data_IF_542393370569
#
_entry.id   IF_542393370569
#
_cell.length_a   1.000
_cell.length_b   1.000
_cell.length_c   1.000
_cell.angle_alpha   90.00
_cell.angle_beta   90.00
_cell.angle_gamma   90.00
#
_symmetry.space_group_name_H-M   'P 1'
#
loop_
_entity.id
_entity.type
_entity.pdbx_description
1 polymer ?
#
# COMPACT_ATOMS: atom_id res chain seq x y z
N UNK A 1 -37.29 1.86 9.35
CA UNK A 1 -37.32 3.64 10.28
C UNK A 1 -36.88 4.70 8.94
N UNK A 2 -36.77 5.65 9.39
CA UNK A 2 -36.71 6.67 8.98
C UNK A 2 -35.51 7.46 8.41
N UNK A 3 -34.51 6.32 8.06
CA UNK A 3 -33.08 6.76 7.67
C UNK A 3 -32.83 8.44 7.03
N UNK A 4 -33.52 9.14 6.65
CA UNK A 4 -33.65 10.19 6.02
C UNK A 4 -34.01 11.48 6.98
N UNK A 5 -35.11 11.22 8.11
CA UNK A 5 -34.92 12.10 9.06
C UNK A 5 -33.97 11.74 10.39
N UNK A 6 -32.66 10.64 10.28
CA UNK A 6 -32.19 10.54 11.16
C UNK A 6 -30.76 11.12 10.77
N UNK A 7 -30.93 11.00 8.99
CA UNK A 7 -29.59 11.82 8.79
C UNK A 7 -29.35 13.13 8.70
N UNK A 8 -30.99 14.04 8.42
CA UNK A 8 -31.17 14.77 8.54
C UNK A 8 -30.45 15.44 10.30
N UNK A 9 -30.97 14.64 11.12
CA UNK A 9 -30.87 14.99 12.46
C UNK A 9 -29.45 15.24 12.89
N UNK A 10 -28.34 14.38 11.80
CA UNK A 10 -27.10 14.06 12.56
C UNK A 10 -26.21 15.73 11.46
N UNK A 11 -26.96 16.10 10.32
CA UNK A 11 -26.35 17.11 9.73
C UNK A 11 -25.60 18.37 10.31
N UNK A 12 -24.19 18.40 10.32
CA UNK A 12 -23.45 19.46 10.47
C UNK A 12 -23.02 20.36 9.30
N UNK A 13 -22.36 21.64 9.92
CA UNK A 13 -21.30 22.25 9.12
C UNK A 13 -20.10 21.36 9.83
N UNK A 14 -19.52 22.14 8.54
CA UNK A 14 -17.60 21.26 8.89
C UNK A 14 -17.65 21.90 10.48
N UNK A 15 -17.62 23.23 10.47
CA UNK A 15 -17.38 24.03 11.67
C UNK A 15 -17.57 23.32 12.66
N UNK A 16 -19.31 23.25 12.99
CA UNK A 16 -19.54 22.57 13.88
C UNK A 16 -19.02 21.09 14.42
N UNK A 17 -18.90 20.28 13.29
CA UNK A 17 -18.63 19.12 13.47
C UNK A 17 -17.55 18.59 14.36
N UNK A 18 -16.54 19.35 13.71
CA UNK A 18 -14.96 19.51 14.68
C UNK A 18 -15.11 19.85 15.75
N UNK A 19 -15.86 21.11 16.46
CA UNK A 19 -15.86 21.04 17.75
C UNK A 19 -16.30 19.76 18.65
N UNK A 20 -16.59 18.93 18.11
CA UNK A 20 -16.16 17.82 18.86
C UNK A 20 -14.49 17.62 19.35
N UNK A 21 -13.57 17.85 18.15
CA UNK A 21 -12.17 17.51 18.74
C UNK A 21 -11.70 18.55 20.29
N UNK A 22 -10.87 17.70 20.91
CA UNK A 22 -10.67 18.75 22.16
C UNK A 22 -9.05 18.60 22.63
N UNK A 23 -8.14 19.32 23.10
CA UNK A 23 -7.05 19.07 23.63
C UNK A 23 -6.85 17.57 23.87
N UNK A 24 -5.47 17.29 23.54
CA UNK A 24 -5.07 15.85 23.62
C UNK A 24 -5.55 14.51 22.84
N UNK A 25 -6.91 15.09 22.46
CA UNK A 25 -7.61 14.33 21.34
C UNK A 25 -6.40 13.40 20.09
N UNK A 26 -6.37 12.16 19.94
CA UNK A 26 -6.53 11.24 18.89
C UNK A 26 -7.62 11.69 17.98
N UNK A 27 -6.97 11.91 16.66
CA UNK A 27 -7.74 11.88 15.42
C UNK A 27 -7.63 11.09 14.22
N UNK A 28 -8.35 9.96 13.89
CA UNK A 28 -8.02 9.63 12.62
C UNK A 28 -8.50 9.81 11.48
N UNK A 29 -8.00 9.95 10.44
CA UNK A 29 -8.11 9.87 9.18
C UNK A 29 -8.24 9.01 8.43
N UNK A 30 -9.49 8.55 7.73
CA UNK A 30 -9.22 7.21 7.16
C UNK A 30 -7.92 7.16 5.43
N UNK A 31 -8.27 6.10 5.03
CA UNK A 31 -6.63 5.75 3.87
C UNK A 31 -7.29 6.49 2.85
N UNK A 32 -5.89 7.25 2.40
CA UNK A 32 -6.02 7.57 0.15
C UNK A 32 -7.64 8.40 -0.08
N UNK A 33 -8.83 8.04 -0.58
CA UNK A 33 -9.11 8.40 -1.14
C UNK A 33 -10.95 8.82 0.47
N UNK A 34 -10.48 7.96 1.09
CA UNK A 34 -10.96 8.23 2.90
C UNK A 34 -10.91 9.72 3.12
N UNK A 35 -9.75 10.14 2.82
CA UNK A 35 -9.07 11.53 3.37
C UNK A 35 -10.16 12.89 3.17
N UNK A 36 -10.93 13.10 4.47
CA UNK A 36 -12.29 14.42 4.73
C UNK A 36 -11.34 15.94 4.51
N UNK A 37 -11.11 16.20 3.31
CA UNK A 37 -10.81 17.36 3.06
C UNK A 37 -11.53 18.76 3.87
N UNK A 38 -12.73 18.74 3.58
CA UNK A 38 -13.51 19.77 4.44
C UNK A 38 -13.74 20.11 5.83
N UNK A 39 -13.43 18.66 6.63
CA UNK A 39 -13.44 18.70 8.13
C UNK A 39 -11.89 18.85 8.43
N UNK A 40 -10.59 18.47 7.52
CA UNK A 40 -9.21 18.32 7.74
C UNK A 40 -8.71 20.11 7.82
N UNK A 41 -9.63 20.91 6.55
CA UNK A 41 -9.62 22.40 6.77
C UNK A 41 -10.52 22.80 7.91
N UNK A 42 -11.13 22.41 8.11
CA UNK A 42 -12.23 23.06 9.52
C UNK A 42 -11.49 22.95 10.65
N UNK A 43 -10.79 21.81 11.22
CA UNK A 43 -9.99 21.28 12.27
C UNK A 43 -8.64 22.59 12.01
N UNK A 44 -8.35 22.67 10.83
CA UNK A 44 -7.07 23.34 10.99
C UNK A 44 -7.38 24.98 11.35
N UNK A 45 -8.67 25.52 10.79
CA UNK A 45 -9.28 27.01 10.71
C UNK A 45 -9.17 26.59 12.54
N UNK A 46 -9.27 26.30 13.72
CA UNK A 46 -9.45 25.73 14.95
C UNK A 46 -8.05 25.73 15.71
N UNK A 47 -6.73 26.24 14.71
CA UNK A 47 -5.53 26.08 15.26
C UNK A 47 -5.32 26.69 16.38
N UNK A 48 -5.82 28.11 16.88
CA UNK A 48 -5.33 28.84 18.07
C UNK A 48 -6.24 28.51 19.17
N UNK A 49 -7.15 27.37 19.02
CA UNK A 49 -8.06 26.55 20.48
C UNK A 49 -7.82 25.74 20.92
N UNK A 50 -6.95 24.56 19.52
CA UNK A 50 -6.45 23.16 19.71
C UNK A 50 -4.96 23.08 20.47
N UNK A 51 -4.78 22.82 21.62
CA UNK A 51 -3.51 22.02 21.72
C UNK A 51 -3.28 20.59 22.12
N UNK A 52 -2.09 19.61 21.62
CA UNK A 52 -1.44 18.67 21.52
C UNK A 52 -2.55 17.63 20.69
N UNK A 53 -3.43 18.06 19.84
CA UNK A 53 -4.14 17.34 18.59
C UNK A 53 -3.36 16.44 17.70
N UNK A 54 -3.10 15.27 18.26
CA UNK A 54 -2.66 14.06 17.42
C UNK A 54 -3.54 13.60 16.61
N UNK A 55 -3.16 14.05 15.02
CA UNK A 55 -3.69 13.40 14.01
C UNK A 55 -2.85 12.36 12.97
N UNK A 56 -3.35 11.39 12.95
CA UNK A 56 -2.89 10.02 12.31
C UNK A 56 -3.64 9.73 10.89
N UNK A 57 -3.06 9.65 9.71
CA UNK A 57 -3.59 9.57 8.59
C UNK A 57 -2.35 8.64 7.63
N UNK A 58 -2.96 8.46 6.67
CA UNK A 58 -1.79 7.44 5.42
C UNK A 58 -2.49 7.56 4.37
N UNK A 59 -1.39 7.29 3.50
CA UNK A 59 -1.82 7.68 1.94
C UNK A 59 -2.51 9.01 1.80
N UNK A 60 -1.86 9.73 2.17
CA UNK A 60 -2.51 11.09 1.99
C UNK A 60 -1.97 11.33 0.41
N UNK A 61 -2.74 11.94 -0.45
CA UNK A 61 -2.90 12.42 -1.89
C UNK A 61 -2.50 13.78 -1.43
N UNK A 62 -2.62 14.63 -0.84
CA UNK A 62 -2.57 16.06 -1.02
C UNK A 62 -2.35 16.77 0.08
N UNK A 63 -2.24 18.53 0.28
CA UNK A 63 -1.75 18.66 1.24
C UNK A 63 -2.95 18.70 2.87
N UNK A 64 -2.15 18.28 3.49
CA UNK A 64 -2.88 18.32 5.26
C UNK A 64 -3.30 19.55 5.50
N UNK A 65 -4.36 20.56 5.97
CA UNK A 65 -4.18 21.49 6.16
C UNK A 65 -3.87 22.30 7.76
N UNK A 66 -4.12 20.66 8.95
CA UNK A 66 -3.54 20.74 9.42
C UNK A 66 -2.20 20.72 10.42
N UNK A 67 -1.64 20.31 8.90
CA UNK A 67 -0.03 20.72 9.05
C UNK A 67 0.71 21.78 8.29
N UNK A 68 0.03 22.08 7.20
CA UNK A 68 0.29 23.46 6.83
C UNK A 68 -0.08 24.54 7.48
N UNK A 69 -0.92 24.71 8.37
CA UNK A 69 -1.10 25.82 9.23
C UNK A 69 -0.25 26.13 10.43
N UNK A 70 0.27 24.97 10.92
CA UNK A 70 1.15 24.43 12.15
C UNK A 70 2.50 24.36 11.65
N UNK A 71 3.48 24.49 10.91
CA UNK A 71 4.80 24.32 10.75
C UNK A 71 5.69 23.95 12.06
N UNK A 72 5.23 24.59 13.09
CA UNK A 72 5.87 24.67 14.19
C UNK A 72 5.65 23.32 15.35
N UNK A 73 4.89 22.80 14.53
CA UNK A 73 3.68 21.61 15.69
C UNK A 73 3.10 21.84 16.97
N UNK A 74 2.96 23.04 17.44
CA UNK A 74 2.64 23.50 18.53
C UNK A 74 0.67 23.89 19.10
N UNK A 75 0.11 22.93 18.29
CA UNK A 75 -0.92 22.57 18.18
C UNK A 75 -1.86 20.93 18.09
N UNK A 76 -0.80 20.35 16.65
CA UNK A 76 -1.04 19.24 16.36
C UNK A 76 0.05 18.48 15.83
N UNK A 77 -0.04 17.48 15.75
CA UNK A 77 0.97 16.50 15.56
C UNK A 77 0.54 15.58 14.36
N UNK A 78 1.15 15.47 13.42
CA UNK A 78 0.70 14.50 12.39
C UNK A 78 1.48 13.05 12.08
N UNK A 79 1.17 12.37 12.23
CA UNK A 79 1.07 10.62 12.10
C UNK A 79 1.16 9.64 11.00
N UNK A 80 1.91 8.88 10.48
CA UNK A 80 1.55 8.12 9.17
C UNK A 80 2.02 6.62 9.38
N UNK A 81 1.44 5.61 9.08
CA UNK A 81 1.96 4.43 8.92
C UNK A 81 2.07 3.75 7.30
N UNK A 82 2.04 4.67 6.80
CA UNK A 82 2.60 4.24 5.30
C UNK A 82 2.63 5.60 4.16
N UNK A 83 3.42 6.04 3.89
CA UNK A 83 3.89 7.51 3.18
C UNK A 83 3.61 7.79 2.27
N UNK A 84 2.71 8.69 1.43
CA UNK A 84 2.42 9.08 -0.18
C UNK A 84 3.71 9.83 -0.03
N UNK A 85 4.08 10.41 -1.36
CA UNK A 85 4.82 11.31 -1.91
C UNK A 85 4.71 12.58 -1.02
N UNK A 86 3.86 13.21 -0.24
CA UNK A 86 3.34 14.40 0.25
C UNK A 86 3.74 13.90 1.89
N UNK A 87 3.43 12.72 2.24
CA UNK A 87 4.10 12.26 3.79
C UNK A 87 5.59 12.21 3.78
N UNK A 88 6.10 11.48 2.85
CA UNK A 88 7.32 11.60 2.58
C UNK A 88 8.43 12.53 3.15
N UNK A 89 7.82 13.67 2.34
CA UNK A 89 8.65 15.53 2.56
C UNK A 89 8.09 15.88 3.86
N UNK A 90 7.08 15.55 4.76
CA UNK A 90 6.38 16.06 5.95
C UNK A 90 7.86 15.22 6.92
N UNK A 91 7.83 13.82 6.80
CA UNK A 91 9.38 13.22 7.47
C UNK A 91 10.44 13.85 7.44
N UNK A 92 10.79 13.87 6.03
CA UNK A 92 12.16 14.55 5.66
C UNK A 92 11.99 16.15 6.33
N UNK A 93 11.01 16.67 6.23
CA UNK A 93 11.07 17.91 7.19
C UNK A 93 10.86 17.93 9.00
N UNK A 94 10.68 17.15 9.36
CA UNK A 94 10.32 16.55 10.65
C UNK A 94 8.87 17.22 11.39
N UNK A 95 7.68 16.61 9.92
CA UNK A 95 6.32 17.47 10.00
C UNK A 95 5.60 15.87 10.79
N UNK A 96 6.16 14.88 10.18
CA UNK A 96 4.97 13.79 10.42
C UNK A 96 6.05 12.62 10.88
N UNK A 97 5.49 12.28 11.98
CA UNK A 97 6.02 10.99 12.88
C UNK A 97 5.30 9.88 11.96
N UNK A 98 6.22 8.99 11.86
CA UNK A 98 6.19 7.40 10.96
C UNK A 98 5.95 6.46 12.35
N UNK A 99 4.88 5.79 11.89
CA UNK A 99 4.17 4.20 12.97
C UNK A 99 4.56 3.29 12.05
N UNK A 100 5.58 1.96 12.50
CA UNK A 100 5.95 0.65 12.12
C UNK A 100 4.55 -0.03 11.91
N UNK A 101 3.64 -0.31 10.94
CA UNK A 101 2.90 -1.47 11.46
C UNK A 101 2.65 -1.99 10.38
N UNK A 102 2.49 -3.26 9.95
CA UNK A 102 2.25 -4.60 9.11
C UNK A 102 0.57 -4.56 8.91
N UNK A 103 0.33 -4.80 7.94
CA UNK A 103 -1.24 -4.59 6.68
C UNK A 103 -1.78 -5.52 7.20
N UNK A 104 -1.78 -6.78 7.87
CA UNK A 104 -2.39 -7.92 8.19
C UNK A 104 -2.74 -7.31 9.32
N UNK A 105 -2.13 -6.94 10.53
CA UNK A 105 -2.10 -6.73 11.59
C UNK A 105 -2.92 -5.33 12.23
N UNK A 106 -2.94 -4.18 11.28
CA UNK A 106 -3.98 -2.43 11.17
C UNK A 106 -5.02 -2.57 11.99
N UNK A 107 -6.06 -4.00 12.06
CA UNK A 107 -7.23 -4.24 12.88
C UNK A 107 -7.05 -4.46 13.92
N UNK A 108 -5.88 -5.42 13.91
CA UNK A 108 -5.64 -5.37 15.41
C UNK A 108 -5.44 -4.33 16.54
N UNK A 109 -4.10 -3.94 15.92
CA UNK A 109 -3.69 -2.27 16.02
C UNK A 109 -4.20 -1.69 17.06
N UNK A 110 -5.17 -1.11 15.88
CA UNK A 110 -6.39 -0.09 16.32
C UNK A 110 -7.32 -0.60 17.65
N UNK A 111 -7.79 -1.84 17.24
CA UNK A 111 -8.55 -2.38 18.51
C UNK A 111 -8.11 -2.70 19.76
N UNK A 112 -6.83 -2.78 19.73
CA UNK A 112 -5.90 -3.49 20.99
C UNK A 112 -5.09 -2.61 21.77
N UNK A 113 -4.90 -1.62 20.69
CA UNK A 113 -3.38 -0.12 21.43
C UNK A 113 -3.68 1.24 20.87
N UNK A 114 -4.01 1.15 20.01
CA UNK A 114 -4.24 2.53 19.62
C UNK A 114 -5.51 3.22 19.54
N UNK A 115 -5.66 4.76 20.62
CA UNK A 115 -6.57 5.28 21.02
C UNK A 115 -7.39 5.93 19.85
N UNK A 116 -8.72 6.29 19.58
CA UNK A 116 -9.55 7.12 18.68
C UNK A 116 -10.41 7.30 19.16
N UNK A 117 -9.75 8.87 19.68
CA UNK A 117 -11.74 9.97 20.41
C UNK A 117 -12.17 10.44 18.93
N UNK A 118 -11.33 11.08 18.08
CA UNK A 118 -12.08 11.15 16.98
C UNK A 118 -12.24 10.74 15.55
N UNK A 119 -12.82 10.42 14.93
CA UNK A 119 -12.30 9.65 13.56
C UNK A 119 -13.56 10.73 12.52
N UNK A 120 -12.39 10.46 11.56
CA UNK A 120 -13.34 11.42 10.16
C UNK A 120 -12.88 10.85 8.96
N UNK A 121 -13.80 10.10 8.15
CA UNK A 121 -14.18 9.60 7.01
C UNK A 121 -15.14 10.22 5.67
N UNK A 122 -14.18 10.12 4.74
CA UNK A 122 -15.01 10.46 3.26
C UNK A 122 -15.52 9.47 2.90
N UNK A 123 -16.60 9.31 2.58
CA UNK A 123 -17.67 8.23 2.17
C UNK A 123 -18.25 8.46 1.08
N UNK A 124 -19.24 7.59 0.47
CA UNK A 124 -20.38 8.00 -0.45
C UNK A 124 -21.69 8.21 -0.32
N UNK A 125 -22.38 8.96 -0.94
CA UNK A 125 -23.95 9.16 -0.37
C UNK A 125 -24.40 7.78 0.30
N UNK A 126 -25.29 8.07 1.07
CA UNK A 126 -25.95 7.56 1.88
C UNK A 126 -27.13 6.67 1.33
N UNK A 127 -27.35 5.22 0.90
CA UNK A 127 -28.24 4.74 0.34
C UNK A 127 -29.47 4.39 0.93
N UNK A 128 -30.49 3.59 0.21
CA UNK A 128 -31.67 3.92 0.96
C UNK A 128 -32.15 2.84 1.82
N UNK A 129 -31.12 1.94 2.20
CA UNK A 129 -30.96 1.23 3.28
C UNK A 129 -30.56 1.82 4.72
N UNK A 130 -29.54 3.29 4.59
CA UNK A 130 -29.25 3.71 5.65
C UNK A 130 -27.55 3.44 5.81
N UNK A 131 -27.14 3.07 4.62
CA UNK A 131 -25.23 2.87 4.49
C UNK A 131 -24.70 3.27 3.79
N UNK A 132 -23.67 3.48 4.12
CA UNK A 132 -22.53 4.50 3.68
C UNK A 132 -21.77 3.59 3.34
N UNK A 133 -20.73 3.45 2.22
CA UNK A 133 -20.03 2.85 1.30
C UNK A 133 -18.46 3.75 1.68
N UNK A 134 -17.42 2.95 2.28
CA UNK A 134 -16.36 3.36 2.40
C UNK A 134 -15.11 3.08 1.18
N UNK A 135 -15.78 2.70 0.02
CA UNK A 135 -15.54 2.99 -0.96
C UNK A 135 -14.03 2.53 -1.51
N UNK A 136 -13.37 3.11 -2.31
CA UNK A 136 -11.61 2.89 -2.13
C UNK A 136 -10.48 2.56 -0.63
N UNK A 137 -11.25 3.24 -0.09
CA UNK A 137 -10.83 3.55 1.54
C UNK A 137 -10.85 1.95 2.72
N UNK A 138 -11.16 0.93 1.94
CA UNK A 138 -12.78 -0.13 2.71
C UNK A 138 -10.87 -0.54 3.85
N UNK A 139 -9.80 -0.81 3.20
CA UNK A 139 -8.71 -1.62 4.18
C UNK A 139 -9.14 -1.39 5.43
N UNK A 140 -8.88 -0.66 6.30
CA UNK A 140 -9.07 -0.47 7.74
C UNK A 140 -9.76 0.58 8.39
N UNK A 141 -10.91 1.13 7.50
CA UNK A 141 -11.15 2.40 7.99
C UNK A 141 -12.30 1.99 8.89
N UNK A 142 -13.10 0.38 8.23
CA UNK A 142 -13.88 -0.32 9.86
C UNK A 142 -13.95 -0.10 11.30
N UNK A 143 -12.53 -0.63 11.11
CA UNK A 143 -11.58 -0.85 12.53
C UNK A 143 -11.42 0.34 12.83
N UNK A 144 -10.92 1.27 12.19
CA UNK A 144 -10.93 2.75 12.87
C UNK A 144 -12.00 3.48 13.12
N UNK A 145 -12.96 3.43 12.81
CA UNK A 145 -14.49 4.02 13.05
C UNK A 145 -14.84 2.67 14.02
N UNK A 146 -15.12 1.94 14.34
CA UNK A 146 -15.61 0.96 15.65
C UNK A 146 -14.80 1.55 16.86
N UNK A 147 -13.57 1.62 16.69
CA UNK A 147 -12.00 2.10 17.91
C UNK A 147 -13.03 3.82 18.43
N UNK A 148 -13.35 4.60 17.68
CA UNK A 148 -13.80 5.91 17.56
C UNK A 148 -14.74 6.37 18.97
N UNK A 149 -14.49 7.05 19.74
CA UNK A 149 -15.41 7.80 20.44
C UNK A 149 -16.74 8.28 19.84
N UNK A 150 -16.37 9.03 18.77
CA UNK A 150 -17.15 10.18 17.79
C UNK A 150 -16.74 9.45 16.84
N UNK A 151 -17.85 9.53 15.78
CA UNK A 151 -17.56 8.90 14.19
C UNK A 151 -18.15 10.17 13.37
N UNK A 152 -17.13 10.86 12.30
CA UNK A 152 -17.95 11.98 11.59
C UNK A 152 -17.85 11.40 10.01
N UNK A 153 -18.74 11.56 9.57
CA UNK A 153 -18.73 11.28 7.68
C UNK A 153 -18.60 11.98 7.28
N UNK A 154 -17.94 13.01 6.15
CA UNK A 154 -18.03 13.50 5.26
C UNK A 154 -18.36 13.04 3.65
N UNK A 155 -19.43 13.18 3.36
CA UNK A 155 -19.85 12.97 1.96
C UNK A 155 -19.09 13.66 0.64
N UNK A 156 -18.89 12.52 -0.17
CA UNK A 156 -18.64 13.02 -1.63
C UNK A 156 -18.76 11.73 -2.83
N UNK A 157 -19.86 12.63 -3.64
CA UNK A 157 -20.53 11.78 -4.25
C UNK A 157 -19.80 11.22 -5.66
N UNK A 158 -18.53 11.82 -5.53
CA UNK A 158 -17.59 11.14 -6.32
C UNK A 158 -16.78 10.20 -6.40
N UNK A 159 -16.88 9.13 -4.86
CA UNK A 159 -16.27 8.30 -4.37
C UNK A 159 -17.06 6.89 -5.18
N UNK A 160 -16.22 6.06 -5.44
CA UNK A 160 -17.08 4.57 -6.53
C UNK A 160 -17.89 3.95 -4.65
N UNK A 161 -18.77 3.24 -5.31
CA UNK A 161 -19.01 2.17 -4.54
C UNK A 161 -18.73 0.94 -4.10
N UNK A 162 -18.13 0.23 -3.73
CA UNK A 162 -17.20 -0.84 -3.94
C UNK A 162 -17.96 -1.99 -2.84
N UNK A 163 -18.02 -3.38 -3.82
CA UNK A 163 -18.91 -4.17 -3.08
C UNK A 163 -18.39 -4.78 -2.52
N UNK A 164 -18.69 -5.69 -1.06
CA UNK A 164 -17.58 -6.59 -0.41
C UNK A 164 -18.52 -7.64 0.11
N UNK A 165 -19.40 -7.15 1.48
CA UNK A 165 -20.21 -8.06 2.05
C UNK A 165 -19.11 -8.01 3.82
N UNK A 166 -18.42 -7.60 3.37
CA UNK A 166 -17.22 -7.60 4.41
C UNK A 166 -17.37 -6.37 5.77
N UNK A 167 -16.68 -5.09 5.57
CA UNK A 167 -16.24 -4.07 6.16
C UNK A 167 -16.42 -3.02 5.23
N UNK A 168 -16.79 -2.90 4.14
CA UNK A 168 -17.19 -1.94 3.22
C UNK A 168 -18.03 -0.71 3.40
N UNK A 169 -19.09 -1.02 4.55
CA UNK A 169 -19.78 -0.03 4.31
C UNK A 169 -19.83 0.23 6.05
N UNK A 170 -20.56 1.37 6.49
CA UNK A 170 -20.96 1.34 7.57
C UNK A 170 -22.58 1.99 7.37
N UNK A 171 -22.93 1.65 8.52
CA UNK A 171 -24.99 2.02 8.87
C UNK A 171 -24.99 3.66 9.38
N UNK A 172 -25.93 4.35 9.52
CA UNK A 172 -26.02 5.74 9.69
C UNK A 172 -25.71 5.58 11.63
N UNK A 173 -26.53 4.76 12.35
CA UNK A 173 -26.50 4.40 13.76
C UNK A 173 -25.05 4.43 14.11
N UNK A 174 -24.11 4.64 13.27
CA UNK A 174 -22.93 4.16 13.47
C UNK A 174 -21.59 5.61 13.26
N UNK A 175 -22.99 6.78 13.15
CA UNK A 175 -22.08 7.77 12.82
C UNK A 175 -22.83 8.89 13.67
N UNK A 176 -21.62 9.79 14.11
CA UNK A 176 -22.53 10.69 15.59
C UNK A 176 -22.79 11.75 14.54
N UNK A 177 -22.01 12.44 13.94
CA UNK A 177 -22.41 13.66 12.75
C UNK A 177 -21.73 13.41 11.22
N UNK A 178 -22.52 13.82 10.75
CA UNK A 178 -22.76 14.09 8.70
C UNK A 178 -22.29 15.27 8.49
N UNK A 179 -21.24 15.35 7.47
CA UNK A 179 -21.01 16.71 6.30
C UNK A 179 -20.95 16.42 5.35
N UNK A 180 -21.95 17.18 4.95
CA UNK A 180 -22.08 17.75 2.91
C UNK A 180 -21.37 18.54 2.75
N UNK A 181 -20.56 18.71 1.69
CA UNK A 181 -19.98 19.90 0.51
C UNK A 181 -19.96 19.47 -0.44
N UNK A 182 -19.38 20.66 -1.17
CA UNK A 182 -19.22 20.41 -2.49
C UNK A 182 -17.89 19.58 -3.06
N UNK A 183 -17.58 18.62 -3.71
CA UNK A 183 -15.67 18.16 -3.77
C UNK A 183 -15.39 18.31 -4.99
N UNK A 184 -14.17 18.25 -5.53
CA UNK A 184 -13.43 18.24 -6.75
C UNK A 184 -13.88 17.33 -7.09
N UNK A 185 -14.06 16.63 -8.03
CA UNK A 185 -13.33 15.41 -9.48
C UNK A 185 -11.91 14.81 -8.89
N UNK A 186 -12.16 13.64 -8.82
CA UNK A 186 -10.45 12.99 -8.51
C UNK A 186 -9.34 13.60 -9.61
N UNK A 187 -8.66 13.89 -9.71
CA UNK A 187 -7.24 14.27 -10.21
C UNK A 187 -6.44 12.66 -10.91
N UNK A 188 -6.20 12.05 -11.82
CA UNK A 188 -5.37 11.06 -12.31
C UNK A 188 -3.93 11.20 -11.86
N UNK A 189 -3.66 10.12 -10.94
CA UNK A 189 -2.36 10.27 -10.70
C UNK A 189 -1.12 10.64 -12.21
N UNK A 190 -0.64 11.32 -11.27
CA UNK A 190 0.75 11.42 -12.13
C UNK A 190 1.67 10.53 -13.09
N UNK A 191 1.72 9.98 -14.79
CA UNK A 191 2.36 8.81 -14.96
C UNK A 191 2.99 9.02 -14.70
N UNK A 192 4.18 7.41 -14.14
CA UNK A 192 5.33 7.23 -14.51
C UNK A 192 5.87 6.70 -15.44
N UNK A 193 6.54 7.54 -16.38
CA UNK A 193 7.12 6.66 -17.25
C UNK A 193 8.08 5.66 -16.87
N UNK A 194 7.96 4.03 -17.32
CA UNK A 194 8.58 2.81 -17.20
C UNK A 194 9.74 3.27 -17.51
N UNK A 195 10.78 2.94 -16.96
CA UNK A 195 12.37 2.57 -17.77
C UNK A 195 12.70 1.65 -18.61
N UNK A 196 13.89 1.30 -19.41
CA UNK A 196 14.44 0.02 -19.80
C UNK A 196 14.76 -1.08 -18.58
N UNK A 197 14.90 -0.23 -17.84
CA UNK A 197 14.99 -1.66 -16.92
C UNK A 197 14.18 -2.26 -16.18
N UNK A 198 13.08 -1.05 -15.93
CA UNK A 198 11.76 -1.99 -15.48
C UNK A 198 11.17 -3.22 -16.69
N UNK A 199 11.33 -2.55 -17.62
CA UNK A 199 10.73 -3.45 -19.19
C UNK A 199 11.41 -4.79 -19.11
N UNK A 200 12.88 -4.63 -18.76
CA UNK A 200 13.65 -5.96 -18.96
C UNK A 200 13.42 -6.63 -17.56
N UNK A 201 13.32 -6.07 -16.50
CA UNK A 201 12.75 -6.79 -14.99
C UNK A 201 11.24 -7.34 -15.11
N UNK A 202 10.01 -6.96 -16.26
CA UNK A 202 9.06 -7.35 -16.37
C UNK A 202 9.17 -8.53 -17.64
N UNK A 203 9.88 -8.69 -18.51
CA UNK A 203 10.17 -9.64 -19.75
C UNK A 203 11.05 -10.66 -18.61
N UNK A 204 11.73 -10.50 -17.76
CA UNK A 204 12.30 -11.84 -16.48
C UNK A 204 10.97 -12.56 -15.82
N UNK A 205 10.32 -11.58 -15.53
CA UNK A 205 9.35 -11.98 -14.80
C UNK A 205 8.12 -13.09 -15.36
N UNK A 206 8.20 -12.53 -16.70
CA UNK A 206 6.83 -13.05 -17.13
C UNK A 206 6.76 -14.71 -17.26
N UNK A 207 8.26 -15.18 -17.70
CA UNK A 207 7.80 -16.90 -17.84
C UNK A 207 7.82 -17.75 -16.44
N UNK A 208 7.46 -16.67 -15.59
CA UNK A 208 7.35 -17.02 -13.88
C UNK A 208 5.75 -17.42 -13.91
N UNK A 209 5.23 -16.35 -14.60
CA UNK A 209 3.16 -16.71 -14.28
C UNK A 209 2.69 -17.71 -15.02
N UNK A 210 1.86 -18.50 -14.52
CA UNK A 210 1.19 -19.53 -15.67
C UNK A 210 -0.23 -18.71 -15.71
N UNK A 211 -1.12 -19.27 -16.62
CA UNK A 211 -2.84 -19.71 -16.79
C UNK A 211 -3.08 -19.61 -16.00
N UNK A 212 -4.22 -19.06 -15.19
CA UNK A 212 -4.81 -19.30 -14.15
C UNK A 212 -4.03 -19.21 -12.47
N UNK A 213 -2.94 -18.24 -12.84
CA UNK A 213 -2.31 -17.67 -11.64
C UNK A 213 -2.81 -16.43 -11.10
N UNK A 214 -3.38 -16.58 -10.05
CA UNK A 214 -3.62 -15.36 -8.94
C UNK A 214 -2.67 -14.15 -9.12
N UNK A 215 -2.56 -13.22 -9.37
CA UNK A 215 -1.31 -11.90 -9.08
C UNK A 215 -1.36 -11.20 -8.16
N UNK A 216 -0.52 -10.44 -7.18
CA UNK A 216 -0.59 -9.72 -6.48
C UNK A 216 0.70 -8.60 -7.25
N UNK A 217 0.23 -7.50 -7.28
CA UNK A 217 1.19 -6.76 -8.43
C UNK A 217 1.25 -5.36 -7.14
N UNK A 218 2.60 -4.97 -7.20
CA UNK A 218 2.70 -3.58 -6.70
C UNK A 218 2.16 -2.19 -7.17
N UNK A 219 2.84 -1.14 -7.14
CA UNK A 219 2.63 -0.34 -7.77
C UNK A 219 3.92 0.77 -8.58
N UNK A 220 3.77 1.35 -9.70
CA UNK A 220 4.91 2.07 -9.90
C UNK A 220 5.32 1.76 -11.26
N UNK A 221 6.63 1.97 -12.07
CA UNK A 221 6.86 2.12 -13.45
C UNK A 221 6.60 0.33 -13.89
N UNK A 222 7.44 -0.61 -12.90
CA UNK A 222 7.84 -2.05 -13.45
C UNK A 222 6.49 -2.91 -13.33
N UNK A 223 5.64 -2.85 -12.05
CA UNK A 223 4.37 -3.39 -12.06
C UNK A 223 3.51 -2.67 -13.16
N UNK A 224 3.25 -1.43 -13.51
CA UNK A 224 2.93 -1.12 -14.65
C UNK A 224 2.97 -1.95 -16.08
N UNK A 225 4.16 -1.63 -16.41
CA UNK A 225 4.74 -2.47 -17.42
C UNK A 225 4.74 -3.73 -17.28
N UNK A 226 4.41 -4.78 -16.20
CA UNK A 226 4.14 -6.12 -16.13
C UNK A 226 2.93 -6.22 -16.34
N UNK A 227 1.95 -5.43 -16.19
CA UNK A 227 0.44 -5.58 -16.09
C UNK A 227 0.23 -5.44 -17.94
N UNK A 228 0.36 -4.60 -18.80
CA UNK A 228 0.73 -4.11 -20.21
C UNK A 228 1.29 -5.83 -20.46
N UNK A 229 2.11 -6.09 -20.23
CA UNK A 229 3.10 -7.13 -20.72
C UNK A 229 2.12 -8.17 -21.07
N UNK A 230 1.93 -8.52 -19.30
CA UNK A 230 0.60 -9.75 -19.02
C UNK A 230 -0.54 -9.75 -20.43
N UNK A 231 -1.27 -8.82 -20.29
CA UNK A 231 -2.24 -8.29 -21.51
C UNK A 231 -1.94 -8.95 -22.64
N UNK A 232 -0.64 -8.81 -22.94
CA UNK A 232 -0.15 -9.44 -24.34
C UNK A 232 0.68 -10.67 -24.68
N UNK A 233 0.49 -11.20 -23.66
CA UNK A 233 1.47 -12.61 -23.22
C UNK A 233 0.82 -13.67 -23.81
N UNK A 234 -0.50 -13.70 -24.04
CA UNK A 234 -1.32 -15.24 -24.50
C UNK A 234 -1.92 -15.79 -23.65
N UNK A 235 -1.77 -14.95 -22.26
CA UNK A 235 -2.10 -16.03 -21.02
C UNK A 235 -3.71 -15.69 -20.80
N UNK A 236 -4.44 -16.30 -19.72
CA UNK A 236 -5.37 -16.83 -19.95
C UNK A 236 -5.72 -17.17 -18.21
N UNK A 237 -7.31 -16.48 -18.09
CA UNK A 237 -8.06 -17.00 -16.64
C UNK A 237 -6.80 -16.38 -15.53
N UNK A 238 -5.82 -15.07 -15.70
CA UNK A 238 -5.58 -14.47 -14.49
C UNK A 238 -6.08 -14.62 -13.49
N UNK A 239 -6.24 -14.49 -12.01
CA UNK A 239 -6.62 -13.97 -10.82
C UNK A 239 -5.88 -12.67 -10.34
N UNK A 240 -6.67 -11.82 -9.74
CA UNK A 240 -6.59 -10.76 -8.87
C UNK A 240 -6.92 -10.91 -7.16
N UNK A 241 -5.83 -11.01 -6.60
CA UNK A 241 -5.75 -10.71 -4.99
C UNK A 241 -4.76 -9.94 -4.24
N UNK A 242 -4.90 -8.88 -3.74
CA UNK A 242 -4.18 -7.58 -3.74
C UNK A 242 -4.69 -6.25 -2.96
N UNK A 243 -3.87 -6.25 -2.31
CA UNK A 243 -3.61 -5.14 -1.04
C UNK A 243 -4.00 -4.01 -1.76
N UNK A 244 -3.81 -3.41 -2.80
CA UNK A 244 -3.93 -2.15 -3.63
C UNK A 244 -4.33 -2.51 -5.30
N UNK A 245 -5.61 -1.82 -5.83
CA UNK A 245 -5.61 -1.62 -6.92
C UNK A 245 -5.40 -0.94 -7.91
N UNK A 246 -4.71 -1.43 -8.69
CA UNK A 246 -4.14 -0.33 -10.26
C UNK A 246 -4.53 -0.32 -10.92
N UNK A 247 -3.99 0.50 -12.01
CA UNK A 247 -4.63 0.71 -13.20
C UNK A 247 -3.46 -0.78 -14.44
N UNK A 248 -2.86 -1.79 -13.59
CA UNK A 248 -2.41 -2.78 -14.52
C UNK A 248 -3.61 -3.98 -14.61
N UNK A 249 -3.91 -4.17 -13.40
CA UNK A 249 -6.00 -4.70 -13.43
C UNK A 249 -6.81 -4.33 -14.01
N UNK A 250 -6.70 -2.97 -14.36
CA UNK A 250 -7.88 -2.52 -15.56
C UNK A 250 -7.42 -2.97 -16.96
N UNK A 251 -6.16 -2.84 -17.61
CA UNK A 251 -5.21 -3.28 -17.82
C UNK A 251 -5.43 -4.84 -18.66
N UNK A 252 -5.40 -5.62 -17.43
CA UNK A 252 -5.55 -7.28 -17.57
C UNK A 252 -6.97 -7.20 -17.95
N UNK A 253 -7.64 -6.68 -17.46
CA UNK A 253 -9.53 -7.03 -17.34
C UNK A 253 -10.04 -6.11 -18.80
N UNK A 254 -9.50 -5.25 -19.37
CA UNK A 254 -9.71 -4.80 -20.62
C UNK A 254 -9.39 -5.69 -21.66
N UNK A 255 -7.94 -6.43 -21.81
CA UNK A 255 -7.19 -7.25 -22.04
C UNK A 255 -8.32 -8.65 -22.56
N UNK A 256 -9.27 -9.18 -21.15
CA UNK A 256 -9.80 -10.32 -20.99
C UNK A 256 -9.23 -11.08 -20.43
N UNK A 257 -7.16 -10.89 -20.01
CA UNK A 257 -6.85 -11.60 -19.10
C UNK A 257 -7.44 -12.15 -17.99
N UNK A 258 -7.77 -11.38 -17.28
CA UNK A 258 -7.91 -10.84 -15.79
C UNK A 258 -9.85 -11.25 -15.94
N UNK A 259 -9.69 -12.76 -15.61
CA UNK A 259 -11.63 -13.59 -15.68
C UNK A 259 -11.81 -14.02 -14.02
N UNK A 260 -10.55 -14.21 -13.17
CA UNK A 260 -10.58 -14.64 -11.88
C UNK A 260 -11.49 -16.40 -11.74
N UNK A 261 -11.74 -16.92 -12.75
CA UNK A 261 -12.10 -17.91 -13.39
C UNK A 261 -11.84 -18.92 -12.72
N UNK A 262 -10.60 -19.10 -12.56
CA UNK A 262 -9.90 -20.22 -12.08
C UNK A 262 -8.95 -19.99 -10.60
N UNK A 263 -9.44 -18.77 -9.80
CA UNK A 263 -8.90 -18.65 -8.51
C UNK A 263 -9.75 -19.99 -7.43
N UNK A 264 -8.72 -20.11 -6.16
CA UNK A 264 -9.05 -21.40 -5.84
C UNK A 264 -10.23 -20.39 -4.65
N UNK A 265 -9.59 -19.05 -4.52
CA UNK A 265 -10.80 -18.67 -3.31
C UNK A 265 -11.31 -17.16 -4.19
N UNK A 266 -13.19 -17.24 -3.99
CA UNK A 266 -13.75 -16.30 -4.47
C UNK A 266 -13.42 -16.15 -6.14
N UNK A 267 -13.92 -17.45 -6.42
CA UNK A 267 -14.20 -17.82 -8.09
C UNK A 267 -14.75 -16.59 -8.80
N UNK A 268 -14.59 -16.05 -10.21
CA UNK A 268 -15.27 -15.06 -10.85
C UNK A 268 -14.72 -13.56 -10.08
N UNK A 269 -14.20 -14.15 -9.21
CA UNK A 269 -14.32 -12.05 -8.19
C UNK A 269 -12.45 -11.83 -7.94
N UNK A 270 -12.59 -10.72 -8.18
CA UNK A 270 -11.07 -10.13 -8.03
C UNK A 270 -11.14 -9.49 -5.97
N UNK A 271 -9.95 -10.33 -5.64
CA UNK A 271 -10.08 -9.52 -4.30
C UNK A 271 -9.08 -8.05 -4.21
N UNK A 272 -9.88 -6.61 -3.49
CA UNK A 272 -8.36 -5.90 -3.44
C UNK A 272 -8.83 -5.46 -1.73
N UNK A 273 -7.71 -4.61 -1.33
CA UNK A 273 -8.15 -3.47 0.13
C UNK A 273 -8.45 -2.29 0.06
N UNK A 274 -7.48 -1.51 -1.16
CA UNK A 274 -7.79 -0.36 -1.57
C UNK A 274 -7.63 -0.07 -2.77
N UNK A 275 -7.86 1.29 -3.37
CA UNK A 275 -7.84 1.67 -4.86
C UNK A 275 -7.40 2.54 -5.01
N UNK A 276 -6.07 2.88 -5.47
CA UNK A 276 -5.20 4.43 -5.98
C UNK A 276 -5.42 4.28 -7.63
N UNK A 277 -6.02 5.26 -7.79
CA UNK A 277 -5.74 5.27 -9.90
C UNK A 277 -6.33 6.37 -10.41
N UNK A 278 -6.36 6.18 -11.89
CA UNK A 278 -7.49 7.50 -12.62
C UNK A 278 -8.96 7.30 -12.57
N UNK A 279 -9.73 8.07 -12.82
CA UNK A 279 -10.90 8.19 -12.70
C UNK A 279 -11.59 6.97 -13.33
N UNK A 280 -11.20 6.41 -14.67
CA UNK A 280 -11.49 5.02 -15.41
C UNK A 280 -10.84 3.61 -14.45
N UNK A 281 -9.93 3.88 -13.48
CA UNK A 281 -10.18 2.71 -12.30
C UNK A 281 -11.44 2.77 -11.47
N UNK A 282 -11.90 4.00 -11.29
CA UNK A 282 -12.61 4.19 -10.31
C UNK A 282 -13.85 3.95 -11.13
N UNK A 283 -14.03 4.08 -11.79
CA UNK A 283 -15.42 3.84 -12.69
C UNK A 283 -15.55 2.31 -13.27
N UNK A 284 -14.43 1.47 -13.60
CA UNK A 284 -14.61 0.10 -13.48
C UNK A 284 -14.67 -0.32 -12.17
N UNK A 285 -14.31 -0.18 -10.82
CA UNK A 285 -14.38 -0.86 -10.05
C UNK A 285 -16.02 -0.75 -9.24
N UNK A 286 -16.48 0.64 -9.81
CA UNK A 286 -17.92 0.83 -9.21
C UNK A 286 -19.05 0.51 -8.93
N UNK A 287 -19.63 -0.49 -8.36
CA UNK A 287 -20.56 -1.27 -8.06
C UNK A 287 -20.59 -2.58 -9.21
N UNK A 288 -19.47 -2.78 -9.09
CA UNK A 288 -18.66 -3.92 -9.90
C UNK A 288 -18.71 -5.48 -8.87
N UNK A 289 -19.66 -6.06 -8.94
CA UNK A 289 -19.74 -7.38 -8.64
C UNK A 289 -18.86 -8.43 -8.87
N UNK A 290 -17.67 -8.48 -9.78
CA UNK A 290 -16.81 -9.21 -10.14
C UNK A 290 -15.09 -8.67 -9.42
N UNK A 291 -15.66 -7.21 -8.32
CA UNK A 291 -14.51 -7.08 -7.76
C UNK A 291 -15.08 -6.80 -6.10
N UNK A 292 -14.64 -7.48 -5.62
CA UNK A 292 -14.48 -7.37 -3.86
C UNK A 292 -13.86 -6.39 -2.81
N UNK A 293 -13.99 -5.23 -2.39
CA UNK A 293 -13.04 -4.81 -1.08
C UNK A 293 -13.51 -5.56 0.22
N UNK A 294 -12.02 -5.90 0.63
CA UNK A 294 -12.39 -6.17 2.18
C UNK A 294 -11.14 -6.01 2.66
N UNK A 295 -11.41 -5.85 3.93
CA UNK A 295 -10.32 -5.18 5.04
C UNK A 295 -8.86 -6.54 4.63
N UNK A 296 -8.08 -5.16 5.10
CA UNK A 296 -6.14 -5.71 4.93
C UNK A 296 -6.35 -6.93 5.50
N UNK A 297 -6.61 -7.09 7.06
CA UNK A 297 -6.86 -8.19 7.24
C UNK A 297 -7.41 -9.74 7.26
N UNK A 298 -8.09 -9.25 6.11
CA UNK A 298 -8.45 -10.74 5.14
C UNK A 298 -6.97 -10.97 4.01
N UNK A 299 -7.10 -9.45 3.68
CA UNK A 299 -6.83 -9.81 1.74
C UNK A 299 -5.18 -9.66 2.18
N UNK A 300 -4.50 -9.66 3.35
CA UNK A 300 -3.33 -9.50 3.56
C UNK A 300 -3.14 -11.26 4.47
N UNK A 301 -3.43 -11.70 4.89
CA UNK A 301 -3.64 -12.81 5.71
C UNK A 301 -3.18 -13.95 5.05
N UNK A 302 -1.97 -14.12 5.51
CA UNK A 302 -0.72 -15.03 4.81
C UNK A 302 -1.33 -16.55 4.95
N UNK A 303 -2.43 -16.80 5.58
CA UNK A 303 -3.10 -17.96 5.82
C UNK A 303 -4.44 -18.04 4.76
N UNK A 304 -4.89 -17.15 4.05
CA UNK A 304 -5.97 -16.45 3.32
C UNK A 304 -5.23 -16.80 1.63
N UNK A 305 -4.02 -16.28 1.87
CA UNK A 305 -3.10 -16.11 0.46
C UNK A 305 -2.57 -17.14 -0.06
N UNK A 306 -1.96 -18.24 1.36
CA UNK A 306 -1.58 -19.35 0.98
C UNK A 306 -2.80 -20.00 -0.20
N UNK A 307 -4.43 -20.57 0.51
CA UNK A 307 -4.89 -20.82 -0.34
C UNK A 307 -5.18 -21.10 -1.75
N UNK A 308 -4.32 -20.07 -2.30
CA UNK A 308 -4.88 -19.21 -3.61
C UNK A 308 -3.44 -19.86 -4.35
N UNK A 309 -3.60 -21.32 -4.95
CA UNK A 309 -2.89 -21.56 -5.94
C UNK A 309 -2.13 -20.73 -7.04
N UNK A 310 -1.16 -21.32 -7.39
CA UNK A 310 0.42 -20.28 -8.31
C UNK A 310 -0.18 -18.98 -7.93
N UNK A 311 -0.26 -18.38 -6.63
CA UNK A 311 -0.41 -17.13 -6.55
C UNK A 311 1.40 -16.84 -6.79
N UNK A 312 1.52 -15.48 -7.68
CA UNK A 312 2.46 -14.59 -8.19
C UNK A 312 2.29 -13.79 -7.43
N UNK A 313 3.18 -13.06 -6.05
CA UNK A 313 3.25 -11.85 -5.51
C UNK A 313 4.85 -11.23 -5.90
N UNK A 314 4.22 -9.49 -6.40
CA UNK A 314 5.43 -9.43 -6.96
C UNK A 314 5.48 -7.41 -6.61
N UNK A 315 6.41 -7.32 -5.82
CA UNK A 315 6.73 -6.15 -4.77
C UNK A 315 8.16 -5.71 -5.21
N UNK A 316 8.19 -4.07 -5.15
CA UNK A 316 9.39 -3.43 -5.58
C UNK A 316 10.53 -3.43 -3.89
N UNK A 317 11.58 -3.30 -4.26
CA UNK A 317 11.89 -2.72 -2.50
C UNK A 317 13.24 -1.66 -3.68
N UNK A 318 13.89 -0.96 -2.33
CA UNK A 318 14.67 0.20 -2.05
C UNK A 318 16.06 -0.55 -2.47
N UNK A 319 16.39 -1.52 -1.53
CA UNK A 319 18.11 -2.15 -1.33
C UNK A 319 17.87 -3.36 -1.32
N UNK A 320 18.54 -4.81 -1.14
CA UNK A 320 19.07 -5.53 -0.68
C UNK A 320 20.19 -5.93 -0.61
N UNK A 321 20.79 -6.87 1.09
CA UNK A 321 22.65 -6.91 1.13
C UNK A 321 22.77 -8.36 0.65
N UNK A 322 24.19 -8.70 0.76
CA UNK A 322 24.62 -9.52 0.53
C UNK A 322 23.78 -10.75 0.92
N UNK A 323 23.77 -10.54 2.46
CA UNK A 323 22.85 -11.60 3.46
C UNK A 323 21.42 -12.31 3.12
N UNK A 324 20.84 -11.21 1.70
CA UNK A 324 19.62 -11.17 1.58
C UNK A 324 18.51 -10.54 2.50
N UNK A 325 18.84 -9.70 3.19
CA UNK A 325 18.12 -8.46 3.89
C UNK A 325 17.55 -7.49 2.58
N UNK A 326 16.35 -7.17 2.92
CA UNK A 326 15.78 -6.13 1.80
C UNK A 326 15.05 -4.97 2.50
N UNK A 327 15.55 -3.79 1.69
CA UNK A 327 15.33 -2.37 2.48
C UNK A 327 13.95 -1.96 1.91
N UNK A 328 12.50 -1.63 1.69
CA UNK A 328 11.62 -1.36 1.31
C UNK A 328 10.95 0.12 1.75
N UNK A 329 10.62 0.34 2.67
CA UNK A 329 10.52 1.72 3.28
C UNK A 329 11.46 2.57 3.68
N UNK A 330 12.42 2.72 3.59
CA UNK A 330 13.25 3.47 3.89
C UNK A 330 14.94 3.32 2.58
N UNK A 331 15.70 4.52 2.62
CA UNK A 331 16.85 4.49 2.51
C UNK A 331 17.59 5.06 3.12
N UNK A 332 18.56 4.10 3.84
CA UNK A 332 18.98 4.60 5.22
C UNK A 332 17.92 5.10 6.24
N UNK A 333 18.13 5.50 7.02
CA UNK A 333 17.13 5.84 8.31
C UNK A 333 15.92 6.54 7.84
N UNK A 334 16.08 7.58 6.32
CA UNK A 334 15.26 8.57 5.46
C UNK A 334 13.77 7.68 5.07
N UNK A 335 13.03 7.85 5.85
CA UNK A 335 11.31 7.10 5.37
C UNK A 335 10.92 7.27 4.15
N UNK A 336 10.25 6.34 3.28
CA UNK A 336 10.20 6.59 1.70
C UNK A 336 9.06 6.42 1.88
N UNK A 337 8.07 5.20 2.74
CA UNK A 337 7.39 4.88 2.29
C UNK A 337 6.57 4.19 4.02
N UNK A 338 6.32 3.03 3.87
CA UNK A 338 5.90 1.93 5.23
C UNK A 338 6.05 0.64 4.80
N UNK A 339 5.73 -0.33 5.93
CA UNK A 339 5.84 -1.58 6.05
C UNK A 339 5.05 -2.18 5.07
N UNK A 340 3.85 -1.92 4.74
CA UNK A 340 2.84 -2.31 3.74
C UNK A 340 2.51 -3.98 4.11
N UNK A 341 2.44 -4.49 3.23
CA UNK A 341 1.27 -5.70 2.66
C UNK A 341 2.98 -6.83 2.47
N UNK A 342 3.61 -6.02 1.69
CA UNK A 342 4.98 -6.65 1.24
C UNK A 342 5.31 -8.17 1.84
N UNK A 343 5.28 -8.30 3.46
CA UNK A 343 5.93 -9.65 4.11
C UNK A 343 4.72 -10.54 4.24
N UNK A 344 3.72 -9.61 4.13
CA UNK A 344 2.19 -10.41 4.35
C UNK A 344 2.26 -11.37 2.94
N UNK A 345 2.19 -10.96 1.69
CA UNK A 345 2.44 -11.23 0.44
C UNK A 345 3.68 -12.70 0.38
N UNK A 346 4.89 -12.24 0.94
CA UNK A 346 5.98 -12.91 0.48
C UNK A 346 5.67 -14.26 1.38
N UNK A 347 4.88 -14.35 2.43
CA UNK A 347 4.45 -15.14 3.57
C UNK A 347 3.92 -16.41 2.91
N UNK A 348 2.26 -16.00 2.40
CA UNK A 348 1.39 -16.36 2.06
C UNK A 348 1.57 -16.60 0.69
N UNK A 349 2.19 -16.41 -0.47
CA UNK A 349 2.78 -17.14 -1.77
C UNK A 349 3.78 -18.15 -1.84
N UNK A 350 4.90 -18.20 -1.01
CA UNK A 350 5.77 -18.87 -0.38
C UNK A 350 4.70 -20.10 0.36
N UNK A 351 3.98 -20.22 1.16
CA UNK A 351 3.47 -21.34 1.42
C UNK A 351 1.78 -21.97 0.37
N UNK A 352 1.82 -21.25 -0.19
CA UNK A 352 0.62 -21.50 -1.70
C UNK A 352 1.12 -22.29 -2.55
N UNK A 353 0.89 -23.29 -3.47
CA UNK A 353 0.90 -24.49 -4.00
C UNK A 353 1.24 -23.84 -5.34
N UNK A 354 2.55 -23.82 -5.84
CA UNK A 354 3.33 -23.69 -6.83
C UNK A 354 3.10 -21.76 -6.88
N UNK A 355 2.82 -21.41 -5.42
CA UNK A 355 3.37 -20.16 -5.57
C UNK A 355 4.64 -19.12 -5.48
N UNK A 356 5.11 -18.08 -5.75
CA UNK A 356 5.97 -17.51 -5.97
C UNK A 356 6.35 -16.22 -5.52
N UNK A 357 6.83 -16.13 -4.19
CA UNK A 357 7.10 -14.12 -4.45
C UNK A 357 8.21 -13.89 -4.57
N UNK A 358 8.65 -12.37 -5.65
CA UNK A 358 9.44 -11.68 -6.41
C UNK A 358 9.67 -10.14 -5.42
N UNK A 359 10.26 -10.00 -5.24
CA UNK A 359 11.15 -8.77 -4.56
C UNK A 359 11.64 -8.22 -5.91
N UNK A 360 11.77 -6.61 -6.64
CA UNK A 360 12.12 -6.50 -7.60
C UNK A 360 12.55 -4.99 -7.55
N UNK A 361 14.01 -4.56 -8.11
CA UNK A 361 14.82 -3.47 -8.09
C UNK A 361 15.43 -3.31 -8.88
N UNK A 362 15.74 -2.25 -9.94
CA UNK A 362 16.45 -2.08 -10.82
C UNK A 362 17.91 -1.76 -9.80
N UNK A 363 18.86 -2.61 -10.62
CA UNK A 363 20.28 -2.62 -9.82
C UNK A 363 20.92 -1.56 -9.19
N UNK A 364 20.89 -0.84 -9.73
CA UNK A 364 21.75 1.00 -9.63
C UNK A 364 20.51 1.60 -9.34
N UNK A 365 20.94 2.84 -9.25
CA UNK A 365 20.20 4.08 -8.97
C UNK A 365 21.32 5.45 -9.47
N UNK A 366 20.82 6.40 -9.90
CA UNK A 366 21.55 7.42 -9.71
C UNK A 366 21.20 8.47 -8.76
N UNK A 367 22.18 9.38 -8.08
CA UNK A 367 22.01 10.62 -6.89
C UNK A 367 21.71 12.04 -7.43
N UNK A 368 21.51 12.87 -7.16
CA UNK A 368 21.79 13.91 -7.27
C UNK A 368 22.99 14.77 -8.29
N UNK A 369 23.87 14.09 -7.55
CA UNK A 369 25.30 14.86 -8.10
C UNK A 369 25.69 14.30 -9.33
N UNK A 370 24.68 13.14 -9.96
CA UNK A 370 24.97 12.40 -11.00
C UNK A 370 25.99 10.80 -10.71
N UNK A 371 25.84 10.61 -9.62
CA UNK A 371 26.68 9.19 -9.28
C UNK A 371 26.14 8.23 -9.19
N UNK A 372 26.12 7.31 -9.80
CA UNK A 372 25.43 5.78 -9.52
C UNK A 372 26.20 4.85 -8.84
N UNK A 373 25.18 4.49 -8.28
CA UNK A 373 25.29 3.81 -6.90
C UNK A 373 24.52 2.21 -7.26
N UNK A 374 24.74 1.11 -6.75
CA UNK A 374 24.82 0.25 -6.54
C UNK A 374 23.47 0.20 -5.26
N UNK A 375 22.17 -1.06 -5.69
CA UNK A 375 21.05 -1.25 -5.01
C UNK A 375 21.58 -2.58 -3.85
N UNK A 376 21.88 -3.34 -4.55
CA UNK A 376 22.88 -4.32 -3.51
C UNK A 376 23.93 -4.26 -3.23
N UNK A 377 24.03 -4.61 -1.65
CA UNK A 377 24.62 -3.44 -0.92
C UNK A 377 25.68 -4.83 0.09
N UNK A 378 26.76 -4.64 0.65
CA UNK A 378 27.17 -5.75 1.04
C UNK A 378 26.72 -5.61 2.25
N UNK A 379 26.51 -4.81 3.00
CA UNK A 379 25.38 -4.81 4.26
C UNK A 379 24.74 -4.04 4.72
N UNK A 380 23.54 -3.78 5.24
CA UNK A 380 22.81 -3.06 5.45
C UNK A 380 24.03 -1.93 6.85
N UNK A 381 23.81 -0.72 6.39
CA UNK A 381 24.43 0.11 7.51
C UNK A 381 23.96 1.13 8.35
N UNK A 382 22.90 0.92 8.18
CA UNK A 382 21.40 1.37 9.14
C UNK A 382 20.18 1.81 8.70
N UNK A 383 20.14 1.09 7.32
CA UNK A 383 18.76 0.61 6.48
C UNK A 383 17.70 -0.12 7.55
N UNK A 384 16.73 0.30 7.33
CA UNK A 384 15.01 -0.43 8.64
C UNK A 384 15.18 -1.13 6.83
N UNK A 385 15.10 -3.08 7.87
CA UNK A 385 14.82 -4.18 7.05
C UNK A 385 13.50 -4.24 7.34
N UNK A 386 12.88 -4.10 6.17
CA UNK A 386 11.31 -4.36 6.05
C UNK A 386 10.79 -5.79 5.91
N UNK A 387 11.52 -6.43 4.99
CA UNK A 387 11.65 -8.07 5.23
C UNK A 387 12.88 -8.59 5.37
N UNK A 388 12.81 -10.07 6.32
CA UNK A 388 13.94 -10.22 7.08
C UNK A 388 14.83 -11.49 5.94
N UNK A 389 15.64 -11.36 5.78
CA UNK A 389 16.60 -12.53 5.28
C UNK A 389 15.93 -13.55 5.06
N UNK A 390 15.01 -14.43 6.05
CA UNK A 390 14.88 -15.82 5.76
C UNK A 390 13.18 -15.91 5.32
N UNK A 391 12.28 -14.36 5.25
CA UNK A 391 11.11 -14.68 4.12
C UNK A 391 11.34 -13.83 2.55
N UNK A 392 13.19 -13.82 2.46
CA UNK A 392 12.81 -13.23 0.99
C UNK A 392 13.69 -14.50 0.12
N UNK A 393 12.91 -14.53 -0.84
CA UNK A 393 13.15 -15.48 -1.63
C UNK A 393 13.40 -15.48 -3.17
N UNK A 394 12.89 -15.33 -3.78
CA UNK A 394 13.02 -14.94 -5.45
C UNK A 394 13.13 -12.91 -5.15
N UNK A 395 14.90 -12.57 -5.89
CA UNK A 395 14.96 -11.23 -5.84
C UNK A 395 15.31 -11.06 -7.63
N UNK A 396 14.92 -9.97 -7.94
CA UNK A 396 14.92 -9.39 -9.50
C UNK A 396 15.47 -8.24 -9.89
N UNK A 397 16.49 -8.32 -10.68
CA UNK A 397 17.13 -6.94 -11.23
C UNK A 397 17.12 -7.15 -13.14
N UNK A 398 17.53 -6.15 -13.35
CA UNK A 398 17.36 -6.40 -14.78
C UNK A 398 18.67 -7.02 -15.51
N UNK A 399 18.94 -7.56 -14.36
CA UNK A 399 20.64 -8.64 -15.17
C UNK A 399 20.28 -10.21 -14.48
N UNK A 400 19.02 -10.15 -13.92
CA UNK A 400 18.60 -11.54 -13.76
C UNK A 400 17.38 -11.97 -12.73
N UNK A 401 16.91 -13.09 -12.47
CA UNK A 401 16.54 -13.37 -11.04
C UNK A 401 17.16 -14.89 -10.37
N UNK A 402 17.12 -14.11 -9.01
CA UNK A 402 17.60 -15.65 -8.19
C UNK A 402 16.54 -16.02 -7.40
N UNK A 403 16.75 -17.17 -6.95
CA UNK A 403 15.77 -17.53 -6.06
C UNK A 403 16.90 -17.85 -4.54
N UNK A 404 17.13 -17.38 -3.75
CA UNK A 404 17.56 -17.47 -2.06
C UNK A 404 17.28 -18.63 -1.09
N UNK A 405 15.97 -19.09 -1.63
CA UNK A 405 15.31 -20.19 -0.49
C UNK A 405 16.15 -21.26 -0.69
N UNK A 406 16.05 -21.78 0.73
CA UNK A 406 17.14 -23.17 1.00
C UNK A 406 18.64 -22.58 1.18
N UNK A 407 19.36 -21.54 0.53
CA UNK A 407 20.41 -21.09 -0.07
C UNK A 407 21.53 -20.78 1.59
N UNK A 408 22.62 -21.14 1.60
CA UNK A 408 23.78 -20.75 2.80
C UNK A 408 24.04 -19.07 2.53
N UNK A 409 24.23 -18.49 3.27
CA UNK A 409 25.08 -17.18 3.10
C UNK A 409 26.02 -16.99 1.59
N UNK A 410 27.19 -17.81 1.62
CA UNK A 410 27.69 -17.63 0.43
C UNK A 410 27.29 -18.11 -0.94
N UNK A 411 26.42 -18.72 -0.97
CA UNK A 411 25.68 -19.03 -2.16
C UNK A 411 24.54 -17.79 -2.45
N UNK A 412 23.83 -17.17 -1.21
CA UNK A 412 23.24 -16.00 -1.88
C UNK A 412 23.85 -14.84 -1.64
N UNK A 413 25.28 -14.60 -1.37
CA UNK A 413 26.06 -13.43 -1.86
C UNK A 413 26.18 -14.07 -3.38
N UNK A 414 26.84 -15.32 -3.93
CA UNK A 414 26.99 -15.48 -5.21
C UNK A 414 25.44 -15.14 -6.08
N UNK A 415 24.70 -15.79 -5.50
CA UNK A 415 23.43 -15.26 -6.52
C UNK A 415 23.08 -13.47 -6.13
N UNK A 416 22.77 -12.81 -5.48
CA UNK A 416 23.16 -10.88 -5.41
C UNK A 416 24.23 -10.63 -6.42
N UNK A 417 25.32 -11.10 -5.93
CA UNK A 417 26.08 -10.70 -7.46
C UNK A 417 26.47 -10.87 -8.41
N UNK A 418 25.55 -11.96 -8.98
CA UNK A 418 25.40 -11.97 -10.48
C UNK A 418 24.08 -11.24 -11.00
N UNK A 419 23.14 -10.72 -9.93
CA UNK A 419 21.94 -9.81 -10.63
C UNK A 419 22.68 -8.14 -10.20
N UNK A 420 23.58 -8.28 -9.56
CA UNK A 420 23.95 -6.81 -9.49
C UNK A 420 24.52 -6.42 -10.98
N UNK A 421 24.50 -5.12 -11.23
CA UNK A 421 25.17 -4.20 -11.94
C UNK A 421 26.77 -4.82 -12.24
N UNK A 422 27.16 -5.51 -13.47
CA UNK A 422 28.47 -5.47 -13.80
C UNK A 422 29.79 -4.64 -12.81
N UNK A 423 29.39 -3.28 -12.77
CA UNK A 423 30.40 -2.79 -12.29
C UNK A 423 30.44 -2.81 -10.84
N UNK A 424 29.68 -3.16 -10.21
CA UNK A 424 29.79 -3.20 -8.73
C UNK A 424 30.00 -4.90 -8.40
N UNK A 425 30.30 -5.79 -9.14
CA UNK A 425 30.38 -7.22 -8.57
C UNK A 425 31.65 -7.10 -8.37
N UNK A 426 33.16 -7.05 -8.85
CA UNK A 426 34.10 -7.26 -8.28
C UNK A 426 34.69 -6.30 -6.63
N UNK A 427 33.42 -5.50 -6.47
CA UNK A 427 33.47 -4.57 -5.29
C UNK A 427 32.94 -5.34 -4.13
N UNK A 428 31.59 -6.03 -4.83
CA UNK A 428 30.75 -6.55 -3.55
C UNK A 428 31.41 -8.19 -3.65
N UNK A 429 32.05 -8.78 -4.24
CA UNK A 429 33.23 -10.10 -4.48
C UNK A 429 33.87 -9.97 -2.85
N UNK A 430 34.46 -8.79 -3.11
CA UNK A 430 35.81 -8.44 -2.71
C UNK A 430 35.51 -7.67 -0.58
N UNK A 431 34.14 -7.31 -0.66
CA UNK A 431 33.31 -7.44 0.08
C UNK A 431 32.70 -8.66 1.17
N UNK A 432 32.05 -9.40 0.60
CA UNK A 432 31.88 -10.74 0.46
C UNK A 432 32.80 -11.48 1.15
N UNK A 433 34.17 -11.35 0.65
CA UNK A 433 35.46 -12.08 1.53
C UNK A 433 36.11 -12.03 2.62
N UNK A 434 35.79 -10.11 2.66
CA UNK A 434 36.16 -9.76 3.59
C UNK A 434 35.10 -9.78 5.16
N UNK A 435 33.55 -10.00 4.41
CA UNK A 435 32.80 -10.57 5.48
C UNK A 435 32.48 -12.67 5.85
N UNK A 436 33.62 -12.78 4.88
CA UNK A 436 33.78 -14.49 5.26
C UNK A 436 32.53 -15.14 4.65
N UNK A 437 31.43 -14.29 3.98
CA UNK A 437 30.59 -15.14 3.16
C UNK A 437 30.81 -15.55 1.80
N UNK A 438 32.16 -15.13 1.08
CA UNK A 438 32.41 -15.99 -0.15
C UNK A 438 33.38 -17.05 -0.09
N UNK A 439 33.42 -18.50 -0.80
CA UNK A 439 33.80 -19.50 -0.61
C UNK A 439 35.11 -19.49 -1.04
N UNK A 440 35.53 -20.27 -0.77
CA UNK A 440 37.15 -19.88 -1.14
C UNK A 440 37.71 -20.84 -1.96
N UNK A 441 37.04 -21.52 -2.88
CA UNK A 441 37.27 -22.01 -4.28
C UNK A 441 37.36 -20.84 -5.31
N UNK A 442 38.61 -21.21 -6.31
CA UNK A 442 38.48 -20.20 -7.52
C UNK A 442 37.30 -20.30 -8.51
N UNK A 443 36.51 -20.74 -8.37
CA UNK A 443 35.07 -20.82 -9.38
C UNK A 443 34.95 -18.97 -9.01
N UNK A 444 34.71 -17.78 -9.93
CA UNK A 444 34.25 -17.34 -9.67
C UNK A 444 32.50 -17.03 -10.18
#
# INVERSE_FOLDING_TARGET
MDYQAEYRSKLRTPAEAVRAVKDGDWVDYTSGLGFPPLLDAALAARRDELHDVKVRGNLCMGPLQIVECDPEQTHFLYHTWHCSAYERRLCDRGLCYFTPMIFRNLAWYYRQFLTVNVAMACVTPMDRHGYFNLSAATGVSRAILEQADIVILEINEHLPRLRGGFDEVIHISDADMIVEGAHAPFSDPPEHPASAEDTAIANLLLPHICDGATVQLGIGGMPTVLGKLLARSGLHDLGMHTELCSEAYLELHEAGVLTNRRCTLHRNQGMLGITIGSQRLYDWVDDNPGVIAAPLSYVNAPEVIAQLDNMVSINSCIAADLYGQVASESSGLRQISGTGGQLDFLTGAAMARGGKAFICMTSTFTDRDGVRHSRILPHFGGDIVTSPRAQAYYLATEQGVVNLAGRSTWERAEALVSIAHPDFRDALIRAAEAQKIWRRSAKR
#
